data_IF_298913762380
#
_entry.id   IF_298913762380
#
_cell.length_a   1.000
_cell.length_b   1.000
_cell.length_c   1.000
_cell.angle_alpha   90.00
_cell.angle_beta   90.00
_cell.angle_gamma   90.00
#
_symmetry.space_group_name_H-M   'P 1'
#
loop_
_entity.id
_entity.type
_entity.pdbx_description
1 polymer ?
#
# COMPACT_ATOMS: atom_id res chain seq x y z
N UNK A 1 -20.37 -9.48 7.22
CA UNK A 1 -19.06 -8.77 6.36
C UNK A 1 -19.98 -7.87 6.26
N UNK A 2 -19.18 -6.68 5.94
CA UNK A 2 -19.61 -5.64 5.49
C UNK A 2 -19.35 -5.37 4.35
N UNK A 3 -20.13 -4.78 3.39
CA UNK A 3 -19.89 -4.18 1.82
C UNK A 3 -19.55 -2.70 1.76
N UNK A 4 -18.61 -2.20 1.69
CA UNK A 4 -18.19 -1.00 1.68
C UNK A 4 -18.19 -0.59 -0.27
N UNK A 5 -18.95 0.47 -0.41
CA UNK A 5 -18.83 1.11 -1.79
C UNK A 5 -17.12 1.13 -2.10
N UNK A 6 -17.10 0.85 -3.63
CA UNK A 6 -16.07 1.01 -4.37
C UNK A 6 -14.49 0.28 -3.79
N UNK A 7 -14.65 -0.83 -3.55
CA UNK A 7 -13.91 -1.87 -2.98
C UNK A 7 -13.56 -2.67 -3.74
N UNK A 8 -12.77 -2.97 -4.50
CA UNK A 8 -12.00 -3.93 -5.24
C UNK A 8 -13.03 -3.18 -6.54
N UNK A 9 -13.33 -1.87 -6.89
CA UNK A 9 -13.38 -1.83 -8.18
C UNK A 9 -12.05 -0.81 -8.39
N UNK A 10 -12.10 0.28 -7.71
CA UNK A 10 -11.41 1.36 -7.52
C UNK A 10 -10.09 1.64 -6.56
N UNK A 11 -10.76 1.75 -5.09
CA UNK A 11 -9.85 1.23 -4.12
C UNK A 11 -9.46 -0.22 -3.16
N UNK A 12 -8.12 -0.24 -2.86
CA UNK A 12 -8.39 -1.51 -1.57
C UNK A 12 -8.32 -1.15 -0.32
N UNK A 13 -7.90 -0.01 0.23
CA UNK A 13 -8.51 1.11 1.22
C UNK A 13 -9.06 2.30 1.14
N UNK A 14 -9.11 3.27 1.88
CA UNK A 14 -9.01 5.06 2.19
C UNK A 14 -9.15 5.07 3.12
N UNK A 15 -8.40 6.37 3.89
CA UNK A 15 -8.47 7.21 4.58
C UNK A 15 -9.59 8.06 4.60
N UNK A 16 -10.38 8.53 5.64
CA UNK A 16 -11.04 9.73 5.67
C UNK A 16 -11.63 10.60 7.47
N UNK A 17 -12.13 11.27 7.27
CA UNK A 17 -12.56 11.59 8.28
C UNK A 17 -13.82 11.93 8.59
N UNK A 18 -14.42 11.59 9.70
CA UNK A 18 -16.04 11.80 10.34
C UNK A 18 -16.33 13.52 10.29
N UNK A 19 -17.29 13.79 10.15
CA UNK A 19 -18.09 15.32 10.39
C UNK A 19 -18.59 15.16 11.70
N UNK A 20 -18.53 16.58 12.19
CA UNK A 20 -19.10 16.77 13.57
C UNK A 20 -20.09 16.31 13.79
N UNK A 21 -20.91 17.62 12.79
CA UNK A 21 -22.23 17.01 12.37
C UNK A 21 -23.09 15.79 12.87
N UNK A 22 -21.81 14.46 12.22
CA UNK A 22 -22.47 13.01 12.60
C UNK A 22 -22.49 12.69 13.89
N UNK A 23 -21.15 12.48 14.08
CA UNK A 23 -20.39 11.58 15.44
C UNK A 23 -20.29 13.06 16.93
N UNK A 24 -20.02 14.32 16.55
CA UNK A 24 -19.37 15.15 17.76
C UNK A 24 -18.10 15.82 17.68
N UNK A 25 -17.44 15.06 16.70
CA UNK A 25 -15.94 15.44 16.37
C UNK A 25 -15.70 15.46 15.15
N UNK A 26 -14.24 15.61 14.64
CA UNK A 26 -13.62 15.53 13.66
C UNK A 26 -12.51 13.87 13.52
N UNK A 27 -13.06 12.76 13.54
CA UNK A 27 -11.88 11.96 13.74
C UNK A 27 -11.23 11.48 12.28
N UNK A 28 -9.91 11.82 12.09
CA UNK A 28 -9.68 10.69 10.71
C UNK A 28 -9.66 9.35 11.36
N UNK A 29 -9.73 8.61 10.06
CA UNK A 29 -9.73 7.14 10.08
C UNK A 29 -9.19 6.32 8.72
N UNK A 30 -9.39 5.06 8.71
CA UNK A 30 -8.48 4.62 7.78
C UNK A 30 -9.52 3.21 7.91
N UNK A 31 -9.93 2.44 6.57
CA UNK A 31 -10.70 1.54 6.13
C UNK A 31 -9.74 0.82 4.94
N UNK A 32 -9.76 -0.59 5.46
CA UNK A 32 -8.36 -1.11 4.40
C UNK A 32 -9.71 -2.99 4.33
N UNK A 33 -9.64 -3.28 3.43
CA UNK A 33 -10.64 -4.33 3.04
C UNK A 33 -9.70 -5.95 2.82
N UNK A 34 -10.18 -6.77 3.56
CA UNK A 34 -9.67 -8.03 3.01
C UNK A 34 -10.32 -8.47 1.31
N UNK A 35 -8.92 -8.60 0.34
CA UNK A 35 -9.00 -8.65 -1.66
C UNK A 35 -9.20 -10.18 -1.47
N UNK A 36 -8.96 -10.83 -0.31
CA UNK A 36 -8.26 -12.08 -1.02
C UNK A 36 -9.76 -13.10 -1.60
N UNK A 37 -10.97 -12.73 -1.64
CA UNK A 37 -11.69 -13.47 -2.63
C UNK A 37 -12.25 -12.71 -3.27
N UNK A 38 -12.22 -11.49 -3.89
CA UNK A 38 -12.69 -10.43 -4.63
C UNK A 38 -11.91 -9.76 -5.55
N UNK A 39 -10.49 -9.44 -5.02
CA UNK A 39 -9.89 -8.52 -5.97
C UNK A 39 -8.41 -9.10 -5.27
N UNK A 40 -7.93 -10.41 -5.08
CA UNK A 40 -6.75 -10.53 -4.44
C UNK A 40 -5.40 -9.59 -5.69
N UNK A 41 -5.62 -10.04 -6.99
CA UNK A 41 -4.65 -9.69 -7.82
C UNK A 41 -4.79 -7.93 -7.93
N UNK A 42 -5.52 -7.33 -7.32
CA UNK A 42 -5.60 -5.91 -7.70
C UNK A 42 -4.91 -5.34 -6.40
N UNK A 43 -5.43 -5.87 -5.09
CA UNK A 43 -4.72 -5.21 -3.42
C UNK A 43 -4.15 -6.20 -3.09
N UNK A 44 -3.75 -7.38 -3.09
CA UNK A 44 -2.86 -8.21 -2.68
C UNK A 44 -1.38 -8.06 -3.51
N UNK A 45 -1.08 -7.43 -4.46
CA UNK A 45 0.29 -7.20 -5.16
C UNK A 45 1.04 -6.88 -4.38
N UNK A 46 2.42 -7.59 -4.69
CA UNK A 46 2.94 -8.54 -5.18
C UNK A 46 2.22 -9.98 -5.15
N UNK A 47 1.91 -10.44 -3.96
CA UNK A 47 1.32 -11.69 -3.66
C UNK A 47 0.08 -12.64 -4.83
N UNK A 48 -0.72 -11.62 -5.40
CA UNK A 48 -1.25 -11.84 -6.38
C UNK A 48 -0.88 -10.74 -7.54
N UNK A 49 -1.48 -10.94 -8.64
CA UNK A 49 -1.19 -10.31 -9.35
C UNK A 49 -2.24 -9.90 -10.62
N UNK A 50 -2.44 -9.12 -11.37
CA UNK A 50 -3.65 -8.68 -11.75
C UNK A 50 -3.68 -9.68 -13.41
N UNK A 51 -4.44 -10.13 -14.02
CA UNK A 51 -4.59 -10.77 -15.25
C UNK A 51 -3.99 -9.94 -16.37
N UNK A 52 -3.76 -8.70 -15.99
CA UNK A 52 -3.34 -8.09 -17.51
C UNK A 52 -1.89 -8.44 -16.98
N UNK A 53 -1.51 -8.42 -16.45
CA UNK A 53 -0.07 -9.24 -16.44
C UNK A 53 0.21 -10.45 -16.36
N UNK A 54 0.02 -10.76 -17.68
CA UNK A 54 0.57 -12.31 -17.64
C UNK A 54 2.10 -12.99 -17.64
N UNK A 55 2.59 -12.11 -17.58
CA UNK A 55 4.10 -12.71 -17.79
C UNK A 55 4.77 -12.05 -16.20
N UNK A 56 4.24 -11.35 -15.31
CA UNK A 56 4.25 -11.21 -14.39
C UNK A 56 4.25 -12.59 -13.01
N UNK A 57 5.20 -13.15 -12.52
CA UNK A 57 4.55 -14.22 -10.67
C UNK A 57 4.77 -13.69 -10.12
N UNK A 58 3.19 -14.46 -9.72
CA UNK A 58 3.03 -13.55 -8.17
C UNK A 58 4.71 -13.84 -7.11
N UNK A 59 4.56 -13.09 -6.19
CA UNK A 59 5.93 -13.44 -4.83
C UNK A 59 4.81 -14.69 -4.32
N UNK A 60 5.70 -15.19 -3.12
CA UNK A 60 5.34 -15.82 -2.31
C UNK A 60 5.37 -15.34 -1.06
N UNK A 61 4.33 -15.33 -0.60
CA UNK A 61 3.73 -14.83 0.37
C UNK A 61 4.64 -15.02 1.86
N UNK A 62 5.43 -13.77 3.13
CA UNK A 62 6.15 -14.71 3.66
C UNK A 62 5.52 -15.16 5.24
N UNK A 63 3.85 -15.19 5.20
CA UNK A 63 3.33 -15.31 6.40
C UNK A 63 2.47 -16.70 5.60
N UNK A 64 2.22 -16.65 4.71
CA UNK A 64 1.26 -18.21 4.34
C UNK A 64 0.05 -17.38 3.59
N UNK A 65 -0.31 -16.43 3.80
CA UNK A 65 -1.72 -15.67 3.80
C UNK A 65 -1.49 -14.43 2.89
N UNK A 66 -1.65 -14.83 1.75
CA UNK A 66 -1.94 -13.47 0.44
C UNK A 66 -2.94 -12.74 0.47
N UNK A 67 -4.02 -12.90 1.21
CA UNK A 67 -4.79 -11.56 1.57
C UNK A 67 -4.71 -10.82 2.77
N UNK A 68 -3.99 -11.38 4.21
CA UNK A 68 -3.58 -10.53 4.97
C UNK A 68 -2.25 -9.74 4.78
N UNK A 69 -1.38 -10.84 4.08
CA UNK A 69 0.02 -10.07 3.50
C UNK A 69 -0.50 -8.83 2.66
N UNK A 70 -1.30 -8.81 2.05
CA UNK A 70 -1.88 -7.56 1.08
C UNK A 70 -2.16 -6.66 1.93
N UNK A 71 -2.99 -6.90 2.98
CA UNK A 71 -4.03 -5.99 3.48
C UNK A 71 -3.01 -5.26 4.12
N UNK A 72 -1.80 -6.13 4.85
CA UNK A 72 -0.58 -4.98 5.74
C UNK A 72 -0.03 -4.37 4.87
N UNK A 73 0.14 -4.39 3.72
CA UNK A 73 1.03 -3.12 2.80
C UNK A 73 -0.14 -2.36 3.02
N UNK A 74 -1.51 -2.62 2.59
CA UNK A 74 -2.42 -1.32 1.99
C UNK A 74 -2.81 -0.72 3.60
N UNK A 75 -2.90 -1.32 4.89
CA UNK A 75 -2.97 -0.64 5.75
C UNK A 75 -1.58 0.49 5.95
N UNK A 76 -0.56 -0.16 5.79
CA UNK A 76 0.98 0.65 5.99
C UNK A 76 0.70 1.93 4.99
N UNK A 77 0.32 1.86 3.37
CA UNK A 77 -0.01 3.03 2.50
C UNK A 77 -1.24 3.91 3.62
N UNK A 78 -2.86 3.33 3.70
CA UNK A 78 -3.29 4.08 4.31
C UNK A 78 -3.26 4.97 5.22
N UNK A 79 -2.36 4.14 6.37
CA UNK A 79 -1.55 5.05 7.57
C UNK A 79 -0.87 6.35 6.83
N UNK A 80 -0.40 5.87 6.13
CA UNK A 80 0.70 7.37 5.75
C UNK A 80 0.28 8.15 4.97
N UNK A 81 -0.86 8.20 4.42
CA UNK A 81 -1.54 8.89 3.72
C UNK A 81 -2.81 9.68 5.00
N UNK A 82 -3.25 9.26 5.57
CA UNK A 82 -3.97 9.49 6.77
C UNK A 82 -2.99 10.42 7.74
N UNK A 83 -1.75 10.20 7.72
CA UNK A 83 -0.76 10.64 9.19
C UNK A 83 -0.28 12.23 7.66
N UNK A 84 -0.38 12.61 6.70
CA UNK A 84 0.45 13.22 5.77
C UNK A 84 -1.10 14.36 5.57
N UNK A 85 -1.51 13.67 5.50
CA UNK A 85 -2.96 14.38 4.79
C UNK A 85 -4.19 14.00 5.70
N UNK A 86 -4.40 13.92 6.85
CA UNK A 86 -5.38 13.57 7.88
C UNK A 86 -7.10 14.03 7.54
N UNK A 87 -7.16 15.74 7.04
CA UNK A 87 -8.26 15.77 6.39
C UNK A 87 -8.73 16.27 4.88
N UNK A 88 -7.69 16.24 4.19
CA UNK A 88 -7.62 15.77 2.27
C UNK A 88 -7.53 17.24 2.04
N UNK A 89 -6.62 17.98 3.31
CA UNK A 89 -6.36 19.47 2.62
C UNK A 89 -4.75 20.08 3.57
N UNK A 90 -4.05 18.99 3.50
CA UNK A 90 -2.52 19.28 3.48
C UNK A 90 -1.79 18.54 2.72
N UNK A 91 -0.82 17.56 2.47
CA UNK A 91 0.60 17.30 1.83
C UNK A 91 -0.73 16.49 0.33
N UNK A 92 -0.43 17.07 -1.00
CA UNK A 92 -0.30 16.38 -1.73
C UNK A 92 0.67 16.33 -2.92
N UNK A 93 0.49 15.85 -4.00
CA UNK A 93 1.40 16.15 -4.82
C UNK A 93 0.78 16.80 -6.02
N UNK A 94 1.55 17.41 -6.76
CA UNK A 94 0.85 18.85 -8.36
C UNK A 94 0.71 20.10 -7.35
N UNK A 95 -0.44 20.64 -8.74
CA UNK A 95 -0.83 21.71 -8.47
C UNK A 95 -2.31 22.00 -8.13
N UNK A 96 -2.82 20.73 -8.42
CA UNK A 96 -4.83 20.65 -8.41
C UNK A 96 -4.83 19.77 -7.11
N UNK A 97 -5.87 20.57 -6.50
CA UNK A 97 -6.14 20.03 -4.96
C UNK A 97 -7.63 18.72 -5.23
N UNK A 98 -8.16 18.94 -6.52
CA UNK A 98 -9.13 18.52 -6.52
C UNK A 98 -8.86 16.57 -6.61
N UNK A 99 -7.61 16.37 -7.44
CA UNK A 99 -7.23 14.99 -7.25
C UNK A 99 -5.68 14.81 -6.31
N UNK A 100 -6.12 14.85 -5.15
CA UNK A 100 -4.36 14.83 -4.49
C UNK A 100 -4.39 13.09 -4.73
N UNK A 101 -2.80 13.76 -4.92
CA UNK A 101 -2.60 12.38 -5.46
C UNK A 101 -0.79 12.45 -4.49
N UNK A 102 -1.46 11.24 -3.32
CA UNK A 102 -0.56 10.96 -2.07
C UNK A 102 1.01 10.67 -2.04
N UNK A 103 1.46 10.43 -0.64
CA UNK A 103 2.83 10.16 -0.39
C UNK A 103 2.87 8.54 -0.96
N UNK A 104 1.83 7.61 -0.91
CA UNK A 104 1.68 6.68 -1.11
C UNK A 104 1.18 5.90 -2.72
N UNK A 105 0.39 6.94 -2.84
CA UNK A 105 -0.10 6.50 -4.39
C UNK A 105 1.32 6.76 -5.15
N UNK A 106 2.01 7.91 -4.90
CA UNK A 106 3.19 7.74 -5.77
C UNK A 106 4.30 6.87 -6.09
N UNK A 107 3.95 5.98 -4.70
CA UNK A 107 4.69 4.98 -4.54
C UNK A 107 4.28 3.54 -4.47
N UNK A 108 3.07 3.59 -5.71
CA UNK A 108 2.32 2.19 -5.81
C UNK A 108 3.25 0.96 -5.99
N UNK A 109 3.05 -0.20 -5.96
CA UNK A 109 3.97 -1.04 -6.30
C UNK A 109 5.46 -0.81 -5.98
N UNK A 110 5.90 -0.53 -5.44
CA UNK A 110 7.19 -0.46 -5.54
C UNK A 110 7.40 -0.62 -3.73
N UNK A 111 9.00 -1.92 -3.86
CA UNK A 111 8.58 -2.33 -2.70
C UNK A 111 10.26 -2.40 -2.22
N UNK A 112 11.01 -2.11 -3.24
CA UNK A 112 12.81 -2.34 -3.27
C UNK A 112 13.58 -0.84 -4.03
N UNK A 113 14.59 -1.38 -3.41
CA UNK A 113 15.85 -0.08 -4.53
C UNK A 113 15.53 -0.44 -6.18
N UNK A 114 15.60 0.60 -6.96
CA UNK A 114 14.96 0.54 -8.22
C UNK A 114 13.85 0.05 -8.99
N UNK A 115 12.93 0.29 -8.13
CA UNK A 115 11.43 0.59 -8.24
C UNK A 115 11.05 0.94 -8.81
N UNK A 116 9.87 1.08 -9.62
CA UNK A 116 9.29 2.26 -10.71
C UNK A 116 8.66 1.27 -11.82
N UNK A 117 7.69 1.99 -12.58
CA UNK A 117 7.35 1.13 -13.92
C UNK A 117 6.55 -0.10 -13.37
N UNK A 118 6.85 -1.04 -14.04
CA UNK A 118 6.54 -2.08 -14.19
C UNK A 118 7.42 -3.66 -12.97
N UNK A 119 8.31 -2.78 -12.68
CA UNK A 119 9.45 -3.04 -11.79
C UNK A 119 9.37 -2.89 -10.43
N UNK A 120 9.40 -4.07 -9.06
CA UNK A 120 8.86 -3.88 -7.70
C UNK A 120 10.19 -3.24 -7.13
N UNK A 121 10.98 -3.71 -7.76
CA UNK A 121 12.47 -3.41 -7.07
C UNK A 121 13.41 -4.41 -6.29
N UNK A 122 14.60 -4.76 -5.85
CA UNK A 122 15.24 -5.50 -5.30
C UNK A 122 14.55 -5.59 -3.67
N UNK A 123 13.85 -6.95 -3.57
CA UNK A 123 13.55 -7.94 -2.41
C UNK A 123 14.67 -8.83 -1.93
N UNK A 124 14.06 -8.53 -0.31
CA UNK A 124 14.55 -10.08 -0.11
C UNK A 124 13.92 -11.48 -0.30
N UNK A 125 14.93 -12.35 -0.12
CA UNK A 125 14.41 -13.59 -0.25
C UNK A 125 14.37 -14.54 0.94
N UNK A 126 13.30 -15.04 1.63
CA UNK A 126 13.61 -15.92 2.50
C UNK A 126 13.69 -17.47 2.23
N UNK A 127 14.42 -18.34 3.16
CA UNK A 127 15.48 -19.61 3.39
C UNK A 127 14.02 -20.42 2.45
N UNK A 128 12.63 -20.09 2.71
CA UNK A 128 11.34 -21.00 2.07
C UNK A 128 10.87 -20.51 0.91
N UNK A 129 11.40 -19.67 -0.19
CA UNK A 129 11.19 -18.66 -1.05
C UNK A 129 10.19 -17.95 -1.07
N UNK A 130 9.96 -17.14 0.12
CA UNK A 130 9.31 -16.15 0.40
C UNK A 130 10.05 -14.43 -0.08
N UNK A 131 9.55 -13.89 -0.44
CA UNK A 131 10.02 -12.49 -0.51
C UNK A 131 9.26 -11.54 0.53
N UNK A 132 9.97 -10.41 0.94
CA UNK A 132 10.02 -9.40 1.81
C UNK A 132 10.82 -8.31 1.74
N UNK A 133 10.50 -7.05 2.55
CA UNK A 133 11.79 -6.19 2.40
C UNK A 133 11.33 -5.82 3.77
N UNK A 134 10.77 -6.10 5.04
CA UNK A 134 10.72 -5.46 6.54
C UNK A 134 10.72 -6.91 7.54
N UNK A 135 11.94 -7.49 8.53
CA UNK A 135 11.13 -7.66 9.87
C UNK A 135 10.93 -7.34 10.66
N UNK A 136 9.36 -8.29 11.11
CA UNK A 136 8.89 -7.95 11.86
C UNK A 136 9.53 -9.00 13.41
N UNK A 137 8.93 -8.85 15.13
CA UNK A 137 9.65 -9.30 15.86
C UNK A 137 9.68 -10.90 15.67
N UNK A 138 8.17 -11.27 14.73
CA UNK A 138 8.13 -12.72 14.67
C UNK A 138 7.93 -13.27 13.24
N UNK A 139 7.53 -12.10 12.09
CA UNK A 139 6.78 -12.32 11.25
C UNK A 139 8.35 -11.66 10.05
N UNK A 140 7.79 -11.62 8.82
CA UNK A 140 8.42 -10.79 7.37
C UNK A 140 7.13 -10.24 7.05
N UNK A 141 7.74 -8.74 6.12
CA UNK A 141 6.54 -7.75 5.89
C UNK A 141 7.33 -7.94 4.11
N UNK A 142 6.41 -7.83 3.30
CA UNK A 142 6.39 -6.68 1.94
C UNK A 142 5.40 -5.68 2.15
N UNK A 143 6.17 -4.77 2.36
CA UNK A 143 5.35 -3.13 2.39
C UNK A 143 5.29 -2.40 1.59
N UNK A 144 4.69 -1.88 0.74
CA UNK A 144 4.74 -0.79 -0.30
C UNK A 144 5.96 0.39 0.67
N UNK A 145 6.90 0.87 -0.03
CA UNK A 145 7.95 1.86 -0.32
C UNK A 145 6.75 3.58 -0.33
N UNK A 146 7.06 4.51 0.29
CA UNK A 146 6.62 5.89 0.47
C UNK A 146 7.54 7.14 -0.39
N UNK A 147 6.67 7.82 -0.53
CA UNK A 147 7.26 9.15 -1.19
C UNK A 147 8.24 10.48 -0.08
N UNK A 148 9.46 9.91 -0.78
CA UNK A 148 10.42 10.85 -0.02
C UNK A 148 10.78 11.82 -0.35
N UNK A 149 10.37 13.31 0.18
CA UNK A 149 10.18 14.72 -0.62
C UNK A 149 12.12 15.16 -0.03
N UNK A 150 12.93 14.14 0.79
CA UNK A 150 14.37 14.69 0.95
C UNK A 150 14.58 13.94 -0.29
N UNK A 151 14.48 12.92 -0.96
CA UNK A 151 15.32 12.00 -1.59
C UNK A 151 14.33 12.13 -3.09
N UNK A 152 13.77 12.96 -3.05
CA UNK A 152 12.68 13.17 -4.76
C UNK A 152 12.56 11.86 -5.03
N UNK A 153 12.31 10.45 -4.13
CA UNK A 153 12.02 9.32 -4.76
C UNK A 153 11.09 8.44 -3.71
N UNK A 154 10.89 6.91 -3.74
CA UNK A 154 10.21 6.32 -3.29
C UNK A 154 11.33 5.62 -2.15
N UNK A 155 11.15 5.74 -0.98
CA UNK A 155 12.17 4.90 -0.06
C UNK A 155 11.48 4.09 1.22
N UNK A 156 12.17 2.92 1.30
CA UNK A 156 11.69 2.22 2.47
C UNK A 156 12.56 1.11 3.54
N UNK A 157 12.08 0.61 3.97
CA UNK A 157 13.27 -0.56 4.95
C UNK A 157 14.01 -1.05 4.61
N UNK A 158 14.14 -1.30 3.26
CA UNK A 158 15.29 -2.45 2.30
C UNK A 158 16.38 -1.11 1.61
N UNK A 159 16.06 -0.03 1.87
CA UNK A 159 16.78 1.00 0.73
C UNK A 159 18.51 0.62 0.79
N UNK A 160 18.79 0.84 -0.99
CA UNK A 160 20.52 0.15 -0.97
C UNK A 160 20.87 1.67 -1.00
N UNK A 161 20.12 2.60 -1.89
CA UNK A 161 20.37 3.74 -2.27
C UNK A 161 19.94 4.98 -1.01
N UNK A 162 20.76 5.55 -1.35
CA UNK A 162 21.00 6.85 -0.11
C UNK A 162 20.60 8.26 -0.89
#
# INVERSE_FOLDING_TARGET
DVYVQDFCTSACGFHYFTFPSLVGYTLPYAWVGNSEKFCAGQCAYPFAVPQFMPNVKPFKSPNGDVGVDGMISVIGHEIAELASNPLANAWYAGGDPSFPVEIADLCEGIYGTGGGGSYTGQVLDGHDGATYNMNGIRRKFLVQWLWSHVLNYCTGPNALDH
#
